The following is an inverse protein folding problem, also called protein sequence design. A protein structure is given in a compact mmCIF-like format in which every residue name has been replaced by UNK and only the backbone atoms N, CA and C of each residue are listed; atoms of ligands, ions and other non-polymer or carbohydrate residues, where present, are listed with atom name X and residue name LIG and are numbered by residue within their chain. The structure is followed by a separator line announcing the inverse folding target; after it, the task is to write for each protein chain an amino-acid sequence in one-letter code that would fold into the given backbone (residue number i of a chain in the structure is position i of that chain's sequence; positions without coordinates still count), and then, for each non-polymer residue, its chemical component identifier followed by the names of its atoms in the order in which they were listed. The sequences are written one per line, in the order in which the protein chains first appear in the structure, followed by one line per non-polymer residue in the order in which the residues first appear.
data_IF_224047838097
#
_entry.id   IF_224047838097
#
_cell.length_a   1.000
_cell.length_b   1.000
_cell.length_c   1.000
_cell.angle_alpha   90.00
_cell.angle_beta   90.00
_cell.angle_gamma   90.00
#
_symmetry.space_group_name_H-M   'P 1'
#
loop_
_entity.id
_entity.type
_entity.pdbx_description
1 polymer ?
#
# COMPACT_ATOMS: atom_id res chain seq x y z
N UNK A 1 14.84 -9.11 -51.94
CA UNK A 1 15.09 -8.45 -50.69
C UNK A 1 14.06 -9.10 -49.49
N UNK A 2 14.01 -10.64 -49.45
CA UNK A 2 13.49 -11.43 -48.44
C UNK A 2 14.52 -11.83 -47.65
N UNK A 3 15.27 -11.54 -46.93
CA UNK A 3 15.58 -12.02 -45.73
C UNK A 3 15.63 -11.57 -44.36
N UNK A 4 14.89 -10.70 -44.10
CA UNK A 4 13.97 -10.28 -42.54
C UNK A 4 13.06 -10.77 -41.94
N UNK A 5 12.59 -11.63 -42.81
CA UNK A 5 11.03 -12.22 -41.75
C UNK A 5 11.80 -13.43 -41.15
N UNK A 6 13.10 -13.94 -41.04
CA UNK A 6 13.42 -15.33 -40.26
C UNK A 6 14.32 -14.80 -38.87
N UNK A 7 14.88 -13.82 -38.82
CA UNK A 7 15.46 -13.53 -37.87
C UNK A 7 14.54 -12.73 -36.89
N UNK A 8 13.40 -11.84 -37.15
CA UNK A 8 12.06 -11.27 -36.22
C UNK A 8 11.03 -13.06 -35.62
N UNK A 9 11.30 -13.97 -35.91
CA UNK A 9 10.46 -15.04 -35.84
C UNK A 9 11.27 -16.04 -34.75
N UNK A 10 12.40 -15.99 -34.72
CA UNK A 10 13.43 -16.40 -34.10
C UNK A 10 13.52 -15.60 -32.75
N UNK A 11 13.41 -14.77 -32.18
CA UNK A 11 13.50 -13.75 -31.38
C UNK A 11 12.21 -13.95 -30.57
N UNK A 12 10.75 -14.19 -31.23
CA UNK A 12 9.39 -14.06 -30.82
C UNK A 12 9.35 -15.64 -30.17
N UNK A 13 10.13 -15.79 -30.71
CA UNK A 13 9.83 -17.77 -29.80
C UNK A 13 10.50 -17.72 -28.33
N UNK A 14 11.82 -17.44 -28.60
CA UNK A 14 12.87 -16.85 -27.45
C UNK A 14 12.28 -16.49 -26.26
N UNK A 15 11.25 -15.58 -26.20
CA UNK A 15 10.92 -14.38 -25.87
C UNK A 15 9.24 -15.59 -24.80
N UNK A 16 8.73 -16.40 -26.17
CA UNK A 16 7.81 -17.03 -25.43
C UNK A 16 8.28 -18.29 -24.58
N UNK A 17 8.72 -19.01 -24.93
CA UNK A 17 9.74 -20.07 -24.21
C UNK A 17 10.30 -19.67 -23.21
N UNK A 18 10.77 -18.67 -22.89
CA UNK A 18 11.29 -17.45 -21.40
C UNK A 18 10.20 -17.35 -20.88
N UNK A 19 8.75 -16.85 -20.87
CA UNK A 19 7.74 -16.44 -20.51
C UNK A 19 7.25 -17.41 -19.68
N UNK A 20 7.40 -18.82 -20.79
CA UNK A 20 6.97 -20.32 -20.38
C UNK A 20 7.53 -20.67 -19.25
N UNK A 21 8.79 -20.67 -19.04
CA UNK A 21 9.86 -21.14 -18.06
C UNK A 21 9.34 -19.92 -16.62
N UNK A 22 9.33 -18.95 -16.87
CA UNK A 22 8.62 -17.94 -15.90
C UNK A 22 7.85 -18.04 -15.02
N UNK A 23 6.58 -18.75 -15.85
CA UNK A 23 5.13 -19.30 -15.16
C UNK A 23 5.63 -20.39 -14.76
N UNK A 24 6.19 -21.71 -15.20
CA UNK A 24 6.50 -22.85 -14.66
C UNK A 24 6.79 -22.33 -13.20
N UNK A 25 8.06 -21.24 -13.12
CA UNK A 25 8.69 -21.42 -11.89
C UNK A 25 7.89 -20.51 -10.87
N UNK A 26 7.05 -19.34 -11.26
CA UNK A 26 6.02 -19.15 -10.37
C UNK A 26 5.36 -20.21 -9.71
N UNK A 27 4.34 -20.61 -10.49
CA UNK A 27 3.40 -22.12 -10.24
C UNK A 27 4.35 -22.96 -9.03
N UNK A 28 5.24 -23.61 -9.38
CA UNK A 28 6.18 -24.01 -8.69
C UNK A 28 6.29 -23.83 -7.08
N UNK A 29 6.31 -22.29 -7.00
CA UNK A 29 6.54 -21.71 -5.37
C UNK A 29 5.51 -21.14 -4.69
N UNK A 30 4.22 -21.18 -5.98
CA UNK A 30 2.87 -21.11 -5.08
C UNK A 30 2.39 -23.10 -4.93
N UNK A 31 2.63 -23.87 -5.37
CA UNK A 31 2.53 -24.96 -4.94
C UNK A 31 3.16 -24.91 -3.92
N UNK A 32 4.48 -25.04 -3.53
CA UNK A 32 5.19 -25.06 -1.93
C UNK A 32 4.45 -23.99 -1.09
N UNK A 33 3.74 -22.64 -1.36
CA UNK A 33 3.37 -22.11 -0.35
C UNK A 33 1.84 -22.67 -0.11
N UNK A 34 0.83 -23.32 -0.83
CA UNK A 34 0.00 -24.27 -1.20
C UNK A 34 -0.32 -25.25 0.36
N UNK A 35 1.10 -26.42 -0.17
CA UNK A 35 1.62 -27.32 0.51
C UNK A 35 1.70 -26.72 2.23
N UNK A 36 2.48 -25.67 2.38
CA UNK A 36 2.83 -25.11 3.78
C UNK A 36 1.13 -24.51 4.42
N UNK A 37 0.37 -24.05 3.50
CA UNK A 37 -0.42 -23.34 4.06
C UNK A 37 -1.53 -25.12 4.48
N UNK A 38 -1.59 -25.74 3.62
CA UNK A 38 -2.40 -27.00 3.95
C UNK A 38 -1.52 -27.92 5.30
N UNK A 39 -0.67 -27.78 5.45
CA UNK A 39 0.60 -28.02 6.88
C UNK A 39 -0.13 -27.24 8.17
N UNK A 40 -0.32 -25.95 7.79
CA UNK A 40 -0.65 -25.32 8.69
C UNK A 40 -2.05 -25.53 9.25
N UNK A 41 -2.74 -25.68 8.43
CA UNK A 41 -4.24 -25.72 8.40
C UNK A 41 -4.33 -27.10 9.59
N UNK A 42 -3.84 -28.33 9.36
CA UNK A 42 -3.63 -29.46 9.76
C UNK A 42 -3.35 -29.50 11.41
N UNK A 43 -2.05 -28.32 11.22
CA UNK A 43 -1.52 -28.08 13.12
C UNK A 43 -2.60 -27.68 13.55
N UNK A 44 -3.22 -26.49 13.17
CA UNK A 44 -4.16 -25.83 13.83
C UNK A 44 -5.54 -26.96 14.57
N UNK A 45 -5.62 -27.57 13.51
CA UNK A 45 -7.06 -28.68 13.73
C UNK A 45 -6.61 -29.44 14.83
N UNK A 46 -5.33 -30.13 14.64
CA UNK A 46 -4.80 -30.84 15.79
C UNK A 46 -4.42 -30.29 17.04
N UNK A 47 -4.20 -28.70 17.29
CA UNK A 47 -3.88 -28.17 18.53
C UNK A 47 -5.55 -27.71 19.14
N UNK A 48 -6.45 -27.49 18.00
CA UNK A 48 -7.76 -27.12 18.61
C UNK A 48 -8.84 -28.64 19.14
N UNK A 49 -7.94 -30.15 17.86
CA UNK A 49 -8.57 -31.38 19.02
C UNK A 49 -7.90 -31.70 20.10
N UNK A 50 -6.69 -31.01 20.46
CA UNK A 50 -5.64 -31.61 21.33
C UNK A 50 -6.45 -30.72 22.92
N UNK A 51 -7.31 -29.81 22.83
CA UNK A 51 -7.84 -28.88 23.87
C UNK A 51 -8.79 -29.87 24.66
N UNK A 52 -8.96 -30.16 26.30
CA UNK A 52 -9.10 -30.57 26.51
C UNK A 52 -10.52 -30.48 26.99
N UNK A 53 -11.67 -31.57 26.53
CA UNK A 53 -13.24 -31.83 26.65
C UNK A 53 -14.06 -30.88 27.54
N UNK A 54 -13.35 -30.25 27.97
CA UNK A 54 -14.83 -28.64 28.45
C UNK A 54 -13.86 -27.71 28.31
N UNK A 55 -13.01 -27.19 27.57
CA UNK A 55 -13.09 -25.61 27.52
C UNK A 55 -13.05 -25.64 26.07
N UNK A 56 -13.70 -24.50 26.06
CA UNK A 56 -14.46 -23.78 24.28
C UNK A 56 -12.93 -23.34 23.92
N UNK A 57 -12.64 -24.15 22.42
CA UNK A 57 -11.46 -23.62 21.80
C UNK A 57 -10.57 -22.24 21.76
N UNK A 58 -9.52 -21.86 21.96
CA UNK A 58 -9.35 -20.44 21.97
C UNK A 58 -9.66 -19.89 20.59
N UNK A 59 -9.92 -18.46 20.93
CA UNK A 59 -10.90 -17.51 19.84
C UNK A 59 -9.46 -17.20 18.89
N UNK A 60 -8.55 -16.91 19.06
CA UNK A 60 -7.31 -16.99 18.50
C UNK A 60 -6.77 -18.28 17.42
N UNK A 61 -6.94 -19.66 17.77
CA UNK A 61 -6.79 -20.53 17.43
C UNK A 61 -7.70 -20.60 16.39
N UNK A 62 -9.26 -20.16 16.37
CA UNK A 62 -9.84 -20.31 15.73
C UNK A 62 -9.57 -19.24 14.33
N UNK A 63 -9.47 -18.13 14.58
CA UNK A 63 -9.03 -17.29 13.53
C UNK A 63 -8.22 -17.55 12.83
N UNK A 64 -7.15 -18.04 13.21
CA UNK A 64 -5.70 -18.78 12.34
C UNK A 64 -6.08 -19.50 11.85
N UNK A 65 -6.85 -20.81 12.34
CA UNK A 65 -7.35 -21.54 11.67
C UNK A 65 -8.38 -21.23 10.20
N UNK A 66 -9.83 -19.64 10.17
CA UNK A 66 -10.17 -19.41 9.45
C UNK A 66 -8.78 -18.52 8.42
N UNK A 67 -7.94 -17.88 8.81
CA UNK A 67 -7.20 -17.32 8.20
C UNK A 67 -6.63 -18.28 7.71
N UNK A 68 -5.65 -19.32 7.56
CA UNK A 68 -5.03 -20.69 6.94
C UNK A 68 -6.23 -21.04 6.16
N UNK A 69 -7.26 -21.26 6.11
CA UNK A 69 -8.12 -21.74 4.94
C UNK A 69 -8.35 -20.60 3.84
N UNK A 70 -8.64 -19.52 4.29
CA UNK A 70 -8.65 -18.33 3.00
C UNK A 70 -7.36 -18.22 2.25
N UNK A 71 -6.31 -18.28 3.05
CA UNK A 71 -5.23 -18.41 2.22
C UNK A 71 -4.65 -19.69 1.59
N UNK A 72 -5.17 -20.66 2.02
CA UNK A 72 -4.77 -21.82 0.74
C UNK A 72 -6.30 -21.51 0.37
N UNK A 73 -7.12 -21.22 -0.45
CA UNK A 73 -8.47 -21.16 -1.08
C UNK A 73 -7.83 -20.48 -1.97
N UNK A 74 -7.11 -19.12 -1.17
CA UNK A 74 -6.16 -17.98 -2.42
C UNK A 74 -5.42 -18.35 -3.50
N UNK A 75 -4.30 -19.25 -2.79
CA UNK A 75 -3.49 -19.98 -3.51
C UNK A 75 -3.89 -20.70 -4.17
N UNK A 76 -4.77 -21.55 -4.06
CA UNK A 76 -5.24 -22.58 -5.23
C UNK A 76 -5.73 -22.02 -5.98
N UNK A 77 -6.84 -21.40 -6.00
CA UNK A 77 -7.61 -20.57 -7.47
C UNK A 77 -6.07 -19.48 -8.24
N UNK A 78 -5.01 -19.18 -7.39
CA UNK A 78 -3.90 -18.86 -8.30
C UNK A 78 -2.93 -19.99 -8.95
N UNK A 79 -3.33 -20.84 -8.16
CA UNK A 79 -2.29 -22.48 -8.95
C UNK A 79 -2.77 -22.60 -10.37
N UNK A 80 -4.06 -22.30 -10.15
CA UNK A 80 -5.53 -22.72 -11.35
C UNK A 80 -5.44 -21.70 -12.67
N UNK A 81 -5.64 -20.37 -11.87
CA UNK A 81 -5.38 -19.60 -13.05
C UNK A 81 -3.95 -19.27 -13.76
N UNK A 82 -2.38 -19.77 -13.07
CA UNK A 82 -1.62 -19.60 -13.74
C UNK A 82 -1.34 -20.88 -14.93
N UNK A 83 -2.04 -22.38 -14.22
CA UNK A 83 -2.21 -23.57 -14.92
C UNK A 83 -2.76 -22.91 -16.30
N UNK A 84 -3.68 -22.48 -15.81
CA UNK A 84 -4.46 -22.04 -17.41
C UNK A 84 -4.03 -21.78 -18.42
N UNK A 85 -3.06 -20.48 -17.64
CA UNK A 85 -2.50 -18.79 -18.71
C UNK A 85 -1.32 -20.06 -19.06
N UNK A 86 -0.55 -20.87 -18.88
CA UNK A 86 0.92 -21.66 -19.18
C UNK A 86 0.52 -22.63 -20.31
N UNK A 87 -1.25 -23.40 -20.24
CA UNK A 87 -1.41 -23.75 -20.97
C UNK A 87 -2.16 -23.07 -22.37
N UNK A 88 -2.68 -22.58 -22.09
CA UNK A 88 -2.62 -21.21 -23.30
C UNK A 88 -1.97 -20.93 -23.98
N UNK A 89 -0.38 -20.51 -23.00
CA UNK A 89 0.95 -20.46 -23.79
C UNK A 89 1.43 -21.50 -24.53
N UNK A 90 1.53 -22.48 -24.12
CA UNK A 90 1.96 -23.48 -25.01
C UNK A 90 1.47 -23.95 -26.00
N UNK A 91 -0.48 -24.12 -25.85
CA UNK A 91 -1.00 -24.59 -26.83
C UNK A 91 -0.90 -22.91 -28.58
N UNK A 92 -0.10 -22.15 -27.81
CA UNK A 92 0.44 -21.16 -29.04
C UNK A 92 1.15 -21.18 -29.27
N UNK A 93 2.48 -21.27 -28.63
CA UNK A 93 3.73 -21.92 -28.78
C UNK A 93 3.63 -23.00 -30.02
N UNK A 94 2.92 -24.27 -29.53
CA UNK A 94 2.12 -25.53 -30.76
C UNK A 94 2.20 -25.31 -32.25
N UNK A 95 0.81 -24.28 -31.80
CA UNK A 95 0.23 -23.89 -33.52
C UNK A 95 1.52 -23.11 -34.15
N UNK A 96 1.95 -22.17 -33.07
CA UNK A 96 3.03 -21.68 -34.45
C UNK A 96 4.45 -22.13 -35.00
N UNK A 97 4.41 -23.64 -34.45
CA UNK A 97 5.71 -24.32 -34.36
C UNK A 97 4.93 -25.29 -35.83
N UNK A 98 3.42 -25.40 -36.03
CA UNK A 98 3.06 -26.28 -37.05
C UNK A 98 3.17 -25.32 -38.22
N UNK A 99 2.57 -24.11 -37.96
CA UNK A 99 2.13 -22.98 -38.98
C UNK A 99 3.67 -22.65 -40.27
N UNK A 100 5.41 -23.54 -39.51
CA UNK A 100 6.06 -23.29 -39.97
C UNK A 100 6.40 -24.50 -41.12
N UNK A 101 5.76 -24.97 -41.44
CA UNK A 101 5.72 -26.04 -42.45
C UNK A 101 5.04 -25.76 -43.26
N UNK A 102 5.98 -25.31 -45.10
CA UNK A 102 5.27 -24.75 -46.05
C UNK A 102 4.13 -25.94 -46.64
N UNK A 103 3.05 -25.45 -46.69
CA UNK A 103 1.85 -25.88 -47.66
C UNK A 103 1.78 -24.33 -48.59
N UNK A 104 2.09 -24.93 -49.49
CA UNK A 104 1.50 -23.72 -51.39
C UNK A 104 0.13 -24.69 -50.97
N UNK A 105 -1.13 -23.64 -51.73
CA UNK A 105 -1.17 -23.56 -53.08
C UNK A 105 -1.75 -22.18 -53.63
N UNK A 106 -1.74 -21.75 -54.52
CA UNK A 106 -2.04 -20.48 -55.22
C UNK A 106 -3.34 -20.10 -55.63
N UNK A 107 -3.77 -19.22 -55.88
CA UNK A 107 -4.78 -18.86 -57.37
C UNK A 107 -5.20 -17.24 -57.38
N UNK A 108 -5.15 -16.46 -57.69
CA UNK A 108 -5.66 -15.79 -58.95
C UNK A 108 -6.49 -14.75 -58.39
N UNK A 109 -6.37 -13.56 -58.40
CA UNK A 109 -7.25 -12.51 -59.18
C UNK A 109 -8.37 -11.74 -58.79
N UNK A 110 -9.36 -10.80 -59.31
CA UNK A 110 -8.81 -9.21 -59.50
C UNK A 110 -8.78 -7.86 -58.73
N UNK A 111 -8.59 -6.55 -59.64
CA UNK A 111 -8.63 -5.54 -58.49
C UNK A 111 -10.30 -5.00 -58.44
N UNK A 112 -10.04 -4.25 -57.48
CA UNK A 112 -11.64 -3.00 -57.28
C UNK A 112 -10.88 -2.11 -58.41
N UNK A 113 -11.91 -1.05 -59.42
CA UNK A 113 -11.96 -0.45 -59.48
C UNK A 113 -11.99 1.36 -58.74
N UNK A 114 -11.50 2.54 -58.87
CA UNK A 114 -11.49 3.43 -57.56
C UNK A 114 -13.04 4.73 -58.30
N UNK A 115 -13.91 4.72 -57.52
CA UNK A 115 -14.54 6.07 -58.13
C UNK A 115 -15.90 6.42 -57.27
N UNK A 116 -16.24 7.51 -56.85
CA UNK A 116 -15.88 8.65 -56.29
C UNK A 116 -16.18 9.24 -55.56
N UNK A 117 -15.77 10.29 -54.59
CA UNK A 117 -16.42 11.21 -53.78
C UNK A 117 -17.93 11.52 -53.54
N UNK A 118 -18.32 11.42 -52.63
CA UNK A 118 -19.70 12.19 -52.47
C UNK A 118 -19.34 13.61 -51.80
N UNK A 119 -20.07 14.96 -51.99
CA UNK A 119 -20.34 16.22 -52.26
C UNK A 119 -20.59 16.36 -50.59
N UNK A 120 -20.36 17.54 -49.82
CA UNK A 120 -21.18 17.82 -48.14
C UNK A 120 -22.32 18.03 -48.14
N UNK A 121 -23.07 17.72 -47.35
CA UNK A 121 -24.67 18.35 -47.07
C UNK A 121 -24.49 20.26 -46.96
N UNK A 122 -25.80 20.29 -47.51
CA UNK A 122 -26.27 21.82 -46.81
C UNK A 122 -26.53 21.93 -45.25
N UNK A 123 -26.35 22.85 -44.84
CA UNK A 123 -26.54 23.53 -43.53
C UNK A 123 -28.18 23.99 -43.70
N UNK A 124 -29.33 23.65 -42.46
CA UNK A 124 -31.06 24.53 -41.93
C UNK A 124 -30.42 24.80 -40.75
N UNK A 125 -30.33 25.85 -40.25
CA UNK A 125 -31.04 26.67 -39.47
C UNK A 125 -31.04 26.66 -38.13
N UNK A 126 -31.01 27.63 -37.22
CA UNK A 126 -31.00 27.50 -35.56
C UNK A 126 -32.16 26.68 -35.07
N UNK A 127 -32.27 25.47 -34.24
CA UNK A 127 -32.85 25.07 -33.45
C UNK A 127 -32.93 26.06 -32.11
N UNK A 128 -34.10 26.26 -31.36
CA UNK A 128 -34.10 27.04 -30.75
C UNK A 128 -33.72 26.60 -28.88
N UNK A 129 -32.87 27.36 -28.07
CA UNK A 129 -32.34 26.76 -27.03
C UNK A 129 -32.68 26.37 -26.17
N UNK A 130 -32.47 25.05 -26.50
CA UNK A 130 -33.21 23.96 -25.22
C UNK A 130 -32.37 24.02 -23.55
N UNK A 131 -33.02 24.77 -22.41
CA UNK A 131 -32.11 25.09 -21.27
C UNK A 131 -31.05 23.61 -21.16
N UNK A 132 -30.13 23.64 -20.60
CA UNK A 132 -29.07 22.58 -20.23
C UNK A 132 -29.92 21.47 -19.49
N UNK A 133 -29.99 20.46 -20.01
CA UNK A 133 -30.20 18.91 -19.13
C UNK A 133 -29.23 18.69 -17.69
N UNK A 134 -29.75 18.51 -17.01
CA UNK A 134 -28.82 18.02 -15.82
C UNK A 134 -28.05 17.10 -15.97
N UNK A 135 -27.06 17.06 -15.32
CA UNK A 135 -25.34 15.95 -16.01
C UNK A 135 -25.94 14.99 -15.94
N UNK A 136 -26.14 14.32 -16.70
CA UNK A 136 -25.92 12.77 -17.26
C UNK A 136 -24.72 12.05 -16.25
N UNK A 137 -25.41 11.14 -15.65
CA UNK A 137 -24.75 10.24 -14.83
C UNK A 137 -23.72 9.84 -15.95
N UNK A 138 -22.21 9.32 -15.48
CA UNK A 138 -21.12 9.43 -16.41
C UNK A 138 -21.40 7.78 -16.67
N UNK A 139 -21.35 7.40 -18.29
CA UNK A 139 -21.66 6.21 -19.12
C UNK A 139 -20.52 4.94 -18.48
N UNK A 140 -20.18 4.33 -17.20
CA UNK A 140 -19.22 3.72 -17.13
C UNK A 140 -18.87 2.09 -18.04
N UNK A 141 -20.17 2.06 -18.57
CA UNK A 141 -19.52 0.84 -19.96
C UNK A 141 -18.66 1.40 -21.04
N UNK A 142 -19.47 2.54 -21.36
CA UNK A 142 -18.36 3.42 -22.36
C UNK A 142 -17.19 3.94 -22.41
N UNK A 143 -17.44 4.25 -21.12
CA UNK A 143 -15.56 4.47 -20.64
C UNK A 143 -14.57 3.74 -20.40
N UNK A 144 -15.30 2.62 -19.80
CA UNK A 144 -14.34 0.74 -19.59
C UNK A 144 -13.78 0.51 -21.51
N UNK A 145 -15.36 0.74 -22.18
CA UNK A 145 -15.19 0.19 -23.98
C UNK A 145 -13.70 1.35 -24.50
N UNK A 146 -13.88 2.65 -23.89
CA UNK A 146 -12.83 3.51 -24.28
C UNK A 146 -11.21 2.91 -24.14
N UNK A 147 -11.09 2.84 -22.43
CA UNK A 147 -9.64 2.10 -21.69
C UNK A 147 -9.38 1.65 -22.52
N UNK A 148 -10.42 0.18 -22.78
CA UNK A 148 -10.03 -1.08 -23.64
C UNK A 148 -9.15 -0.88 -24.88
N UNK A 149 -10.37 0.15 -25.52
CA UNK A 149 -9.66 0.58 -27.01
C UNK A 149 -8.53 1.06 -27.33
N UNK A 150 -8.02 2.13 -26.22
CA UNK A 150 -7.03 3.14 -25.95
C UNK A 150 -5.55 1.69 -26.14
N UNK A 151 -5.76 0.62 -25.20
CA UNK A 151 -4.89 0.23 -24.87
C UNK A 151 -4.62 -0.52 -25.57
N UNK A 152 -5.63 -1.50 -26.51
CA UNK A 152 -5.43 -2.45 -27.87
C UNK A 152 -4.88 -1.49 -29.10
N UNK A 153 -5.10 -0.30 -29.02
CA UNK A 153 -4.27 0.68 -30.03
C UNK A 153 -3.03 0.95 -29.61
N UNK A 154 -2.14 0.39 -28.70
CA UNK A 154 -1.29 0.76 -27.82
C UNK A 154 -1.19 2.60 -27.56
N UNK A 155 -1.91 3.16 -27.33
CA UNK A 155 -1.98 4.74 -26.77
C UNK A 155 -1.86 4.46 -25.07
N UNK A 156 -1.11 3.76 -24.55
CA UNK A 156 -0.94 3.80 -23.14
C UNK A 156 -1.03 4.88 -22.33
N UNK A 157 -0.49 6.11 -22.98
CA UNK A 157 -0.51 7.29 -22.02
C UNK A 157 -1.40 7.66 -21.77
N UNK A 158 -2.61 8.05 -23.17
CA UNK A 158 -3.65 8.19 -23.30
C UNK A 158 -5.07 7.42 -22.45
N UNK A 159 -4.65 6.52 -22.22
CA UNK A 159 -5.07 5.39 -21.29
C UNK A 159 -4.90 5.43 -20.24
N UNK A 160 -3.84 6.42 -19.62
CA UNK A 160 -3.01 6.12 -18.16
C UNK A 160 -3.85 7.75 -17.64
N UNK A 161 -3.81 8.63 -18.74
CA UNK A 161 -4.35 9.83 -18.11
C UNK A 161 -5.68 10.04 -18.16
N UNK A 162 -6.59 8.85 -19.19
CA UNK A 162 -7.82 8.88 -18.75
C UNK A 162 -8.74 7.78 -17.56
N UNK A 163 -7.57 6.90 -16.87
CA UNK A 163 -7.72 6.57 -15.63
C UNK A 163 -7.76 7.46 -14.70
N UNK A 164 -6.70 8.46 -14.62
CA UNK A 164 -6.09 9.15 -13.62
C UNK A 164 -7.52 10.55 -13.58
N UNK A 165 -8.23 10.69 -14.94
CA UNK A 165 -8.96 12.12 -15.12
C UNK A 165 -10.29 11.29 -14.70
N UNK A 166 -10.37 9.94 -14.44
CA UNK A 166 -11.74 9.06 -13.48
C UNK A 166 -11.99 8.97 -12.70
N UNK A 167 -10.52 8.76 -11.91
CA UNK A 167 -10.18 8.64 -10.71
C UNK A 167 -10.72 9.93 -9.64
N UNK A 168 -10.42 11.05 -10.06
CA UNK A 168 -10.29 12.64 -9.87
C UNK A 168 -12.10 12.88 -9.47
N UNK A 169 -12.91 12.11 -11.12
CA UNK A 169 -14.25 13.11 -11.68
C UNK A 169 -14.98 12.16 -11.42
N UNK A 170 -14.98 10.56 -11.07
CA UNK A 170 -16.26 9.70 -10.55
C UNK A 170 -16.80 10.06 -9.05
N UNK A 171 -18.11 9.38 -8.89
CA UNK A 171 -18.17 9.49 -7.35
C UNK A 171 -17.53 7.91 -7.08
N UNK A 172 -17.33 7.48 -5.57
CA UNK A 172 -17.04 6.69 -4.97
C UNK A 172 -17.39 5.63 -5.71
N UNK A 173 -18.68 4.93 -5.67
CA UNK A 173 -19.31 4.14 -5.91
C UNK A 173 -18.91 4.00 -8.09
N UNK A 174 -18.98 4.75 -8.49
CA UNK A 174 -18.97 4.88 -9.99
C UNK A 174 -17.36 4.24 -10.51
N UNK A 175 -16.21 4.97 -9.24
CA UNK A 175 -15.09 4.70 -9.80
C UNK A 175 -15.35 3.01 -9.09
N UNK A 176 -15.54 2.78 -8.26
CA UNK A 176 -15.39 0.90 -7.78
C UNK A 176 -15.47 0.38 -8.58
N UNK A 177 -17.26 0.24 -9.30
CA UNK A 177 -17.52 0.34 -10.56
C UNK A 177 -17.52 -0.43 -11.63
N UNK A 178 -16.20 0.92 -11.96
CA UNK A 178 -14.90 1.08 -12.87
C UNK A 178 -14.00 0.12 -12.68
N UNK A 179 -13.10 -0.11 -11.91
CA UNK A 179 -12.38 -0.61 -11.19
C UNK A 179 -13.06 -2.22 -11.38
N UNK A 180 -14.67 -2.48 -11.14
CA UNK A 180 -14.71 -3.75 -11.09
C UNK A 180 -14.62 -4.58 -12.62
N UNK A 181 -15.49 -3.41 -13.56
CA UNK A 181 -15.65 -4.06 -14.76
C UNK A 181 -13.74 -4.11 -15.15
N UNK A 182 -13.16 -3.16 -15.18
CA UNK A 182 -11.59 -3.55 -15.61
C UNK A 182 -10.78 -4.74 -15.50
N UNK A 183 -11.19 -4.86 -13.72
CA UNK A 183 -10.69 -6.23 -13.05
C UNK A 183 -10.95 -7.12 -14.08
N UNK A 184 -12.51 -7.55 -14.69
CA UNK A 184 -12.65 -8.81 -15.42
C UNK A 184 -12.79 -8.43 -16.85
N UNK A 185 -12.55 -7.70 -16.95
CA UNK A 185 -12.98 -7.04 -18.61
C UNK A 185 -11.83 -6.63 -19.13
N UNK A 186 -11.21 -5.43 -18.01
CA UNK A 186 -10.08 -4.40 -18.81
C UNK A 186 -8.67 -5.08 -19.15
N UNK A 187 -8.00 -4.29 -19.86
CA UNK A 187 -6.71 -5.07 -19.76
C UNK A 187 -6.15 -4.78 -18.78
N UNK A 188 -4.76 -6.00 -18.11
CA UNK A 188 -3.65 -6.31 -17.14
C UNK A 188 -3.88 -5.10 -16.66
N UNK A 189 -4.02 -4.65 -15.68
CA UNK A 189 -2.89 -3.39 -14.65
C UNK A 189 -4.36 -2.31 -14.64
N UNK A 190 -4.81 -2.36 -15.57
CA UNK A 190 -6.17 -1.27 -15.63
C UNK A 190 -7.10 -0.42 -14.49
N UNK A 191 -7.13 -1.76 -13.63
CA UNK A 191 -7.97 -2.15 -12.58
C UNK A 191 -7.29 -1.87 -11.40
N UNK A 192 -5.96 -2.01 -11.38
CA UNK A 192 -4.88 -1.04 -9.82
C UNK A 192 -4.47 -0.24 -10.00
N UNK A 193 -4.06 0.46 -11.41
CA UNK A 193 -3.83 1.71 -11.54
C UNK A 193 -4.74 2.82 -11.29
N UNK A 194 -6.56 2.60 -11.96
CA UNK A 194 -7.16 3.24 -11.02
C UNK A 194 -7.07 3.76 -9.90
N UNK A 195 -7.73 1.95 -9.00
CA UNK A 195 -7.49 1.84 -7.61
C UNK A 195 -6.52 2.98 -7.21
N UNK A 196 -5.12 2.80 -7.25
CA UNK A 196 -4.00 3.46 -6.85
C UNK A 196 -4.22 5.26 -7.10
N UNK A 197 -4.58 5.43 -8.28
CA UNK A 197 -5.43 6.45 -8.76
C UNK A 197 -6.04 7.60 -8.02
N UNK A 198 -7.15 6.98 -7.16
CA UNK A 198 -8.00 7.37 -6.52
C UNK A 198 -7.38 7.46 -5.16
N UNK A 199 -6.56 7.09 -4.88
CA UNK A 199 -6.08 7.49 -3.80
C UNK A 199 -5.38 9.28 -3.97
N UNK A 200 -5.22 9.65 -5.30
CA UNK A 200 -4.44 11.23 -5.62
C UNK A 200 -5.43 12.27 -5.08
N UNK A 201 -7.08 11.62 -4.84
CA UNK A 201 -8.11 12.56 -5.02
C UNK A 201 -8.01 12.77 -2.88
N UNK A 202 -9.10 13.54 -2.93
CA UNK A 202 -9.21 13.75 -1.46
C UNK A 202 -9.01 12.97 -0.56
N UNK A 203 -8.37 13.05 0.92
CA UNK A 203 -9.16 11.69 1.61
C UNK A 203 -10.08 10.95 2.20
N UNK A 204 -11.45 12.02 2.41
CA UNK A 204 -12.93 11.32 2.22
C UNK A 204 -13.02 10.66 1.24
N UNK A 205 -12.94 11.10 0.13
CA UNK A 205 -13.18 10.22 -1.10
C UNK A 205 -12.01 9.26 -1.69
N UNK A 206 -11.26 9.04 -1.15
CA UNK A 206 -10.00 7.76 -1.53
C UNK A 206 -10.39 6.57 -0.30
N UNK A 207 -10.66 7.01 0.99
CA UNK A 207 -11.32 6.39 2.05
C UNK A 207 -13.04 5.84 1.55
N UNK A 208 -13.89 6.69 0.71
CA UNK A 208 -15.15 5.88 0.37
C UNK A 208 -14.78 5.25 -0.75
N UNK A 209 -13.65 5.41 -1.93
CA UNK A 209 -13.55 4.35 -3.07
C UNK A 209 -13.22 3.04 -2.18
N UNK A 210 -12.50 3.37 -1.04
CA UNK A 210 -11.60 2.05 0.13
C UNK A 210 -12.88 1.37 0.53
N UNK A 211 -13.98 1.68 0.94
CA UNK A 211 -15.07 1.18 1.46
C UNK A 211 -16.21 0.54 0.19
N UNK A 212 -15.83 1.20 -1.00
CA UNK A 212 -17.20 0.58 -2.06
C UNK A 212 -16.30 -0.39 -2.93
N UNK A 213 -14.94 -0.24 -2.90
CA UNK A 213 -14.21 -1.61 -3.55
C UNK A 213 -14.26 -2.95 -2.54
N UNK A 214 -14.20 -2.81 -1.19
CA UNK A 214 -14.55 -3.84 -0.11
C UNK A 214 -15.82 -4.71 -0.13
N UNK A 215 -16.57 -3.68 -0.26
CA UNK A 215 -17.90 -4.17 -0.47
C UNK A 215 -18.79 -4.81 -1.28
N UNK A 216 -17.87 -4.47 -2.38
CA UNK A 216 -17.38 -5.45 -4.10
C UNK A 216 -17.07 -6.35 -3.68
N UNK A 217 -15.84 -6.53 -2.84
CA UNK A 217 -15.28 -7.65 -2.97
C UNK A 217 -14.12 -8.02 -3.67
N UNK A 218 -13.50 -6.71 -4.01
CA UNK A 218 -12.47 -5.89 -5.44
C UNK A 218 -11.20 -6.10 -3.98
N UNK A 219 -10.81 -7.21 -3.48
CA UNK A 219 -9.92 -7.21 -2.29
C UNK A 219 -8.15 -6.93 -2.44
N UNK A 220 -7.92 -7.20 -4.07
CA UNK A 220 -6.37 -6.69 -4.05
C UNK A 220 -6.58 -5.22 -4.61
N UNK A 221 -7.82 -4.52 -5.41
CA UNK A 221 -7.75 -3.32 -5.72
C UNK A 221 -7.88 -2.72 -4.06
N UNK A 222 -8.76 -2.48 -4.04
CA UNK A 222 -8.75 -2.33 -2.47
C UNK A 222 -6.97 -2.44 -1.08
N UNK A 223 -6.49 -3.40 -1.22
CA UNK A 223 -5.14 -3.47 -0.85
C UNK A 223 -4.07 -2.48 -1.72
N UNK A 224 -4.14 -2.28 -3.31
CA UNK A 224 -3.33 -1.62 -3.68
C UNK A 224 -3.67 -0.19 -3.79
N UNK A 225 -4.76 -0.19 -3.27
CA UNK A 225 -5.60 1.68 -2.89
C UNK A 225 -5.06 1.76 -1.80
N UNK A 226 -4.93 1.01 -0.64
CA UNK A 226 -4.97 1.34 0.92
C UNK A 226 -2.99 1.41 0.38
N UNK A 227 -2.27 0.67 0.21
CA UNK A 227 -0.60 0.74 -0.10
C UNK A 227 -0.31 2.51 -0.24
N UNK A 228 -1.10 2.73 -1.70
CA UNK A 228 -0.91 3.91 -1.84
C UNK A 228 -1.13 5.14 -1.12
N UNK A 229 -2.01 4.70 0.29
CA UNK A 229 -1.91 5.98 1.55
C UNK A 229 -0.08 6.36 1.97
N UNK A 230 0.65 5.28 1.85
CA UNK A 230 1.52 5.43 2.37
C UNK A 230 2.69 6.57 1.20
N UNK A 231 2.18 7.09 0.56
CA UNK A 231 3.11 8.33 -0.29
C UNK A 231 2.10 9.49 -0.16
N UNK A 232 1.88 9.47 0.89
CA UNK A 232 0.39 11.13 0.96
C UNK A 232 1.76 11.69 1.91
N UNK A 233 1.48 13.31 1.59
CA UNK A 233 2.69 13.96 1.74
C UNK A 233 1.68 13.81 4.01
N UNK A 234 2.72 14.14 4.74
CA UNK A 234 2.63 13.88 6.51
C UNK A 234 1.40 14.80 6.29
N UNK A 235 1.12 16.13 6.17
CA UNK A 235 0.13 17.12 6.20
C UNK A 235 -1.22 16.79 5.97
N UNK A 236 -1.39 15.59 5.12
CA UNK A 236 -2.81 15.31 4.86
C UNK A 236 -3.03 14.03 5.38
N UNK A 237 -2.11 13.51 5.76
CA UNK A 237 -2.28 12.11 7.18
C UNK A 237 -3.40 12.41 7.97
N UNK A 238 -3.37 13.34 8.54
CA UNK A 238 -4.60 14.02 9.95
C UNK A 238 -5.54 13.62 9.09
N UNK A 239 -5.78 14.09 7.66
CA UNK A 239 -7.50 14.57 7.55
C UNK A 239 -7.97 12.70 6.95
N UNK A 240 -6.73 11.90 6.69
CA UNK A 240 -7.26 10.64 5.87
C UNK A 240 -7.32 9.39 7.14
N UNK A 241 -6.46 10.11 8.12
CA UNK A 241 -6.88 9.22 9.33
C UNK A 241 -8.03 9.99 10.40
N UNK A 242 -8.64 10.53 9.75
CA UNK A 242 -10.17 11.52 10.47
C UNK A 242 -11.06 10.65 9.29
N UNK A 243 -10.80 10.48 8.15
CA UNK A 243 -11.88 10.04 7.36
C UNK A 243 -12.00 8.28 7.42
N UNK A 244 -11.01 7.43 7.73
CA UNK A 244 -10.50 6.21 7.71
C UNK A 244 -11.83 5.88 9.18
N UNK A 245 -11.69 6.81 10.21
CA UNK A 245 -12.24 7.08 11.55
C UNK A 245 -13.87 6.82 11.16
N UNK A 246 -14.21 7.68 10.22
CA UNK A 246 -15.53 8.49 9.71
C UNK A 246 -16.25 7.33 8.99
N UNK A 247 -15.48 6.37 8.38
CA UNK A 247 -15.49 4.95 7.41
C UNK A 247 -16.02 3.96 8.26
N UNK A 248 -15.34 3.64 10.12
CA UNK A 248 -15.72 2.46 10.93
C UNK A 248 -13.94 2.12 10.84
N UNK A 249 -12.96 2.36 9.58
CA UNK A 249 -11.91 2.08 9.12
C UNK A 249 -10.81 2.02 10.29
N UNK A 250 -10.81 2.03 11.68
CA UNK A 250 -9.80 2.06 12.64
C UNK A 250 -8.57 1.23 12.60
N UNK A 251 -9.08 -0.01 11.87
CA UNK A 251 -7.77 -0.69 11.64
C UNK A 251 -6.90 -0.63 10.75
N UNK A 252 -7.05 0.39 9.88
CA UNK A 252 -6.61 0.37 8.66
C UNK A 252 -6.03 1.84 9.14
N UNK A 253 -6.14 2.82 9.78
CA UNK A 253 -5.90 4.39 10.46
C UNK A 253 -4.81 3.51 11.40
N UNK A 254 -4.87 2.86 12.43
CA UNK A 254 -3.50 1.95 13.03
C UNK A 254 -2.55 1.58 12.30
N UNK A 255 -2.75 0.67 11.20
CA UNK A 255 -1.80 -0.17 10.42
C UNK A 255 -1.07 1.16 9.56
N UNK A 256 -1.58 2.42 8.93
CA UNK A 256 -1.23 3.07 8.65
C UNK A 256 0.07 4.03 9.44
N UNK A 257 -0.59 4.44 10.58
CA UNK A 257 0.52 4.63 11.54
C UNK A 257 1.28 4.02 11.83
N UNK A 258 1.25 2.34 12.21
CA UNK A 258 2.74 1.53 11.81
C UNK A 258 3.14 1.92 11.28
N UNK A 259 3.11 1.84 9.93
CA UNK A 259 4.20 1.84 8.82
C UNK A 259 4.77 3.40 8.98
N UNK A 260 4.02 4.44 9.36
CA UNK A 260 4.49 5.99 9.17
C UNK A 260 5.74 5.79 10.67
N UNK A 261 4.95 5.15 11.41
CA UNK A 261 6.25 4.55 12.77
C UNK A 261 7.46 4.30 11.86
N UNK A 262 7.64 3.63 11.09
CA UNK A 262 8.69 3.08 10.63
C UNK A 262 9.78 4.75 9.43
N UNK A 263 8.92 5.27 9.18
CA UNK A 263 9.53 6.17 7.97
C UNK A 263 10.43 7.04 8.14
N UNK A 264 11.10 7.30 7.79
CA UNK A 264 12.70 8.01 7.91
C UNK A 264 12.13 8.97 9.05
N UNK A 265 13.49 9.76 9.48
CA UNK A 265 13.70 10.90 10.77
C UNK A 265 12.74 11.86 10.40
N UNK A 266 13.00 12.53 9.41
CA UNK A 266 12.19 14.02 8.61
C UNK A 266 10.72 13.45 8.44
N UNK A 267 10.15 12.86 7.79
CA UNK A 267 8.98 12.29 7.64
C UNK A 267 8.17 11.97 8.78
N UNK A 268 8.76 11.10 9.56
CA UNK A 268 8.28 10.98 11.02
C UNK A 268 7.99 12.41 11.85
N UNK A 269 9.06 12.78 11.74
CA UNK A 269 8.64 14.34 12.55
C UNK A 269 8.18 15.34 12.27
N UNK A 270 7.67 15.66 10.96
CA UNK A 270 7.03 16.26 9.84
C UNK A 270 4.92 15.44 10.71
N UNK A 271 4.97 14.05 10.06
CA UNK A 271 3.62 13.35 10.65
C UNK A 271 3.15 13.88 12.18
N UNK A 272 4.27 13.99 13.03
CA UNK A 272 3.98 13.97 14.71
C UNK A 272 3.74 15.55 14.81
N UNK A 273 4.12 16.63 14.34
CA UNK A 273 4.41 17.90 14.36
C UNK A 273 2.51 17.78 13.99
N UNK A 274 2.13 17.64 12.34
CA UNK A 274 1.15 17.72 11.97
C UNK A 274 0.03 17.08 13.00
N UNK A 275 -0.26 16.25 13.33
CA UNK A 275 -0.90 15.28 14.29
C UNK A 275 -0.66 16.00 15.20
N UNK A 276 0.38 16.58 15.97
CA UNK A 276 -0.20 17.52 17.39
C UNK A 276 -0.94 19.06 16.72
N UNK A 277 -0.56 19.49 15.92
CA UNK A 277 -1.64 20.69 15.53
C UNK A 277 -3.09 20.79 15.29
N UNK A 278 -3.40 19.19 14.78
CA UNK A 278 -5.24 19.02 14.40
C UNK A 278 -5.44 18.13 15.90
N UNK A 279 -4.67 18.64 16.67
CA UNK A 279 -4.99 18.03 18.35
C UNK A 279 -5.56 16.28 18.23
N UNK A 280 -4.62 15.95 17.38
CA UNK A 280 -4.79 14.27 17.69
C UNK A 280 -3.52 13.75 18.56
N UNK A 281 -3.77 13.89 20.16
CA UNK A 281 -2.55 13.30 20.73
C UNK A 281 -2.33 11.55 20.88
N UNK A 282 -3.89 11.17 20.69
CA UNK A 282 -3.53 9.81 20.96
C UNK A 282 -2.70 9.21 19.97
N UNK A 283 -3.13 9.59 18.50
CA UNK A 283 -2.48 9.02 17.40
C UNK A 283 -0.73 9.24 17.25
N UNK A 284 -0.32 10.59 17.52
CA UNK A 284 0.99 11.18 18.21
C UNK A 284 1.43 9.82 19.16
N UNK A 285 0.62 9.76 20.23
CA UNK A 285 1.37 8.81 20.85
C UNK A 285 1.78 7.72 20.15
N UNK A 286 0.82 6.65 19.83
CA UNK A 286 0.33 5.84 18.80
C UNK A 286 1.80 5.66 17.82
N UNK A 287 1.76 6.89 17.01
CA UNK A 287 3.24 7.01 16.49
C UNK A 287 4.46 6.88 17.19
N UNK A 288 4.75 7.65 18.00
CA UNK A 288 5.96 8.08 18.88
C UNK A 288 6.24 6.08 19.38
N UNK A 289 4.64 5.53 20.18
CA UNK A 289 5.48 4.14 20.69
C UNK A 289 5.88 3.62 19.23
N UNK A 290 5.62 3.20 18.38
CA UNK A 290 6.23 2.84 17.27
C UNK A 290 7.51 2.91 17.02
N UNK A 291 8.07 4.23 16.68
CA UNK A 291 9.14 4.71 16.33
C UNK A 291 10.08 4.42 17.74
N UNK A 292 9.76 4.11 19.08
CA UNK A 292 9.97 3.70 19.89
C UNK A 292 11.23 2.65 19.83
N UNK A 293 10.41 1.70 18.47
CA UNK A 293 11.43 0.65 18.15
C UNK A 293 12.69 0.55 17.42
N UNK A 294 13.07 1.89 16.95
CA UNK A 294 14.27 2.37 16.52
C UNK A 294 15.46 1.80 17.19
N UNK A 295 16.79 1.84 16.72
CA UNK A 295 17.90 1.99 17.11
C UNK A 295 18.20 2.89 18.16
N UNK A 296 19.34 3.09 19.08
CA UNK A 296 19.49 3.58 20.29
C UNK A 296 19.87 5.10 19.44
N UNK A 297 20.46 5.36 18.31
CA UNK A 297 21.40 6.12 17.76
C UNK A 297 20.22 7.02 17.30
N UNK A 298 19.23 6.67 16.63
CA UNK A 298 18.18 7.10 15.38
C UNK A 298 17.14 7.82 16.51
N UNK A 299 17.05 7.05 17.68
CA UNK A 299 15.97 7.62 18.94
C UNK A 299 16.46 8.86 19.31
N UNK A 300 17.62 9.08 19.65
CA UNK A 300 18.56 10.73 20.06
C UNK A 300 18.59 11.16 19.00
N UNK A 301 18.88 10.88 17.70
CA UNK A 301 18.63 11.80 16.38
C UNK A 301 17.04 12.53 16.27
N UNK A 302 16.44 10.94 16.19
CA UNK A 302 14.90 11.81 16.51
C UNK A 302 14.48 12.37 17.54
N UNK A 303 14.68 12.54 18.61
CA UNK A 303 14.63 13.20 19.88
C UNK A 303 15.26 15.06 19.80
N UNK A 304 16.09 14.97 18.75
CA UNK A 304 16.71 16.18 18.91
C UNK A 304 16.02 16.99 17.76
N UNK A 305 15.31 16.38 16.35
CA UNK A 305 14.89 16.71 15.86
C UNK A 305 13.09 17.17 15.73
N UNK A 306 12.68 16.40 17.13
CA UNK A 306 11.37 16.95 17.00
C UNK A 306 10.76 18.03 18.12
N UNK A 307 10.37 18.41 17.84
CA UNK A 307 9.56 19.75 18.49
C UNK A 307 9.54 19.49 19.94
N UNK A 308 9.81 20.48 21.33
CA UNK A 308 10.04 19.92 22.74
C UNK A 308 9.06 19.41 23.33
N UNK A 309 7.79 19.72 22.81
CA UNK A 309 6.64 18.92 23.64
C UNK A 309 6.70 17.12 22.79
N UNK A 310 7.16 17.07 21.50
CA UNK A 310 6.78 15.88 20.93
C UNK A 310 8.40 15.51 21.35
N UNK A 311 9.20 15.66 21.65
CA UNK A 311 10.55 15.21 22.29
C UNK A 311 10.74 14.57 23.58
N UNK A 312 10.20 15.27 24.60
CA UNK A 312 8.90 15.04 26.02
C UNK A 312 8.37 13.86 26.19
N UNK A 313 7.32 13.56 25.12
CA UNK A 313 6.52 12.58 24.70
C UNK A 313 7.27 11.29 24.22
N UNK A 314 8.16 11.82 23.26
CA UNK A 314 8.94 10.48 23.21
C UNK A 314 9.78 10.12 24.18
N UNK A 315 10.68 10.51 24.92
CA UNK A 315 11.24 10.50 25.56
C UNK A 315 10.60 9.77 26.90
N UNK A 316 9.33 10.23 27.23
CA UNK A 316 8.35 9.52 28.57
C UNK A 316 8.02 7.91 27.84
N UNK A 317 7.63 7.98 26.37
CA UNK A 317 7.05 6.61 26.00
C UNK A 317 8.70 5.79 25.90
N UNK A 318 9.60 5.73 25.71
CA UNK A 318 10.90 5.39 26.18
C UNK A 318 11.15 5.13 27.64
N UNK A 319 11.42 5.43 28.30
CA UNK A 319 11.21 5.14 29.71
C UNK A 319 10.66 4.11 30.34
N UNK A 320 9.09 4.09 29.58
CA UNK A 320 8.07 2.87 29.70
C UNK A 320 8.56 1.54 29.04
N UNK A 321 8.97 1.66 27.72
CA UNK A 321 8.66 0.62 26.92
C UNK A 321 10.25 -0.09 26.58
N UNK A 322 11.37 0.78 26.95
CA UNK A 322 12.81 0.43 26.50
C UNK A 322 13.43 -0.30 27.71
N UNK A 323 14.22 -1.52 27.71
CA UNK A 323 14.62 -1.72 29.06
C UNK A 323 16.39 -1.24 29.45
N UNK A 324 16.45 -0.93 31.12
CA UNK A 324 17.55 0.15 31.28
C UNK A 324 18.85 0.15 30.68
N UNK A 325 19.39 -1.42 29.99
CA UNK A 325 20.29 -0.92 29.21
C UNK A 325 20.89 0.02 28.05
N UNK A 326 19.81 -0.20 27.40
CA UNK A 326 19.38 1.08 25.98
C UNK A 326 19.09 2.43 26.76
N UNK A 327 17.97 2.27 27.68
CA UNK A 327 18.43 3.95 28.24
C UNK A 327 19.36 4.52 28.99
N UNK A 328 20.35 3.85 29.14
CA UNK A 328 21.55 3.97 29.55
C UNK A 328 22.55 4.67 28.15
N UNK A 329 22.06 3.78 27.10
CA UNK A 329 22.95 3.94 26.36
C UNK A 329 22.24 5.40 25.53
N UNK A 330 20.84 5.54 25.60
CA UNK A 330 20.71 6.56 24.98
C UNK A 330 21.05 7.88 25.84
N UNK A 331 21.04 7.85 26.99
CA UNK A 331 21.44 8.73 27.97
C UNK A 331 23.12 9.31 27.96
N UNK A 332 23.42 8.28 27.49
CA UNK A 332 25.12 8.58 26.85
C UNK A 332 25.16 8.90 25.71
N UNK A 333 24.44 8.78 24.70
CA UNK A 333 24.84 9.44 23.52
C UNK A 333 23.82 10.55 23.58
N UNK A 334 23.06 11.47 24.49
CA UNK A 334 21.79 12.12 24.44
C UNK A 334 23.20 13.72 25.50
N UNK A 335 23.96 12.93 26.31
CA UNK A 335 25.24 13.24 27.05
C UNK A 335 26.58 13.90 26.67
N UNK A 336 26.94 12.78 25.11
CA UNK A 336 27.92 12.61 24.38
C UNK A 336 27.73 14.14 23.27
N UNK A 337 26.44 14.07 22.70
CA UNK A 337 25.94 15.42 21.84
C UNK A 337 25.29 16.67 22.54
N UNK A 338 25.62 16.82 23.48
CA UNK A 338 25.53 17.57 24.49
C UNK A 338 24.65 18.16 24.47
N UNK A 339 23.86 17.82 24.30
CA UNK A 339 21.82 17.53 24.49
C UNK A 339 21.69 17.70 25.98
N UNK A 340 22.21 18.91 26.62
CA UNK A 340 21.45 18.62 27.95
C UNK A 340 19.80 18.47 28.70
N UNK A 341 19.06 19.03 27.64
CA UNK A 341 18.18 19.49 28.27
C UNK A 341 17.22 18.00 27.35
N UNK A 342 17.29 17.15 26.44
CA UNK A 342 16.52 16.64 26.23
C UNK A 342 17.16 15.12 27.44
N UNK A 343 18.64 15.15 27.76
CA UNK A 343 18.96 14.11 28.78
C UNK A 343 18.15 14.41 30.10
N UNK A 344 18.09 15.69 30.34
CA UNK A 344 17.31 16.20 31.94
C UNK A 344 15.92 15.54 31.56
N UNK A 345 14.93 15.88 30.32
CA UNK A 345 13.78 15.48 30.41
C UNK A 345 13.44 13.94 30.36
N UNK A 346 14.76 13.14 30.04
CA UNK A 346 15.01 11.54 30.27
C UNK A 346 14.82 11.38 31.62
N UNK A 347 15.84 11.85 32.09
CA UNK A 347 16.50 12.15 33.72
C UNK A 347 14.84 12.22 34.70
N UNK A 348 14.24 13.31 34.25
CA UNK A 348 13.07 13.64 34.77
C UNK A 348 11.41 12.47 34.67
N UNK A 349 11.93 11.64 33.48
CA UNK A 349 10.99 11.04 33.16
C UNK A 349 11.11 9.43 34.41
N UNK A 350 12.37 9.49 34.34
CA UNK A 350 13.31 8.34 35.22
C UNK A 350 12.30 8.61 36.74
N UNK A 351 12.71 9.72 37.32
CA UNK A 351 12.91 10.10 38.87
C UNK A 351 11.39 10.12 38.82
N UNK A 352 10.80 10.76 37.75
CA UNK A 352 9.19 10.68 38.42
C UNK A 352 8.33 9.40 38.84
N UNK A 353 8.79 8.28 38.74
CA UNK A 353 8.62 6.66 39.34
C UNK A 353 10.08 6.20 39.64
N UNK A 354 10.70 6.80 40.77
CA UNK A 354 12.13 6.30 41.10
C UNK A 354 11.89 4.74 41.35
N UNK A 355 11.04 4.35 41.70
CA UNK A 355 10.87 2.86 42.51
C UNK A 355 10.90 1.66 41.29
N UNK A 356 9.90 2.23 39.98
CA UNK A 356 9.94 1.55 38.81
C UNK A 356 11.41 1.32 38.17
N UNK A 357 12.23 2.95 38.22
CA UNK A 357 13.46 3.01 37.86
C UNK A 357 14.70 2.67 38.09
N UNK A 358 14.66 2.05 39.76
CA UNK A 358 15.71 2.01 40.57
C UNK A 358 17.10 1.74 39.68
N UNK A 359 16.84 0.44 39.07
CA UNK A 359 18.25 -0.29 38.28
C UNK A 359 18.23 0.89 37.20
N UNK A 360 17.86 1.34 36.62
CA UNK A 360 18.32 2.30 35.10
C UNK A 360 19.11 2.98 35.89
N UNK A 361 18.49 3.74 37.27
CA UNK A 361 19.49 5.30 37.73
C UNK A 361 20.56 4.38 38.45
N UNK A 362 20.39 3.51 39.05
CA UNK A 362 21.85 2.58 39.26
C UNK A 362 22.66 2.26 38.14
N UNK A 363 22.31 1.79 37.04
CA UNK A 363 22.91 1.73 35.66
C UNK A 363 23.62 3.17 35.34
N UNK A 364 22.54 3.69 35.41
CA UNK A 364 23.58 5.38 34.64
C UNK A 364 24.71 5.96 35.67
N UNK A 365 24.82 5.76 37.09
CA UNK A 365 25.25 6.04 37.71
C UNK A 365 26.79 5.08 38.07
N UNK A 366 26.72 3.98 37.84
CA UNK A 366 27.74 3.41 37.01
C UNK A 366 28.63 3.46 36.28
N UNK A 367 27.90 3.98 35.11
CA UNK A 367 28.37 4.67 34.13
C UNK A 367 28.82 5.94 33.85
N UNK A 368 28.69 6.80 34.73
CA UNK A 368 29.12 8.11 35.17
C UNK A 368 28.26 9.33 35.10
N UNK A 369 27.34 9.00 34.67
CA UNK A 369 26.04 10.09 33.71
C UNK A 369 25.09 10.53 35.28
N UNK A 370 25.25 11.76 34.84
CA UNK A 370 24.50 12.68 36.42
C UNK A 370 23.06 12.09 36.36
N UNK A 371 22.79 11.63 37.69
CA UNK A 371 21.36 11.10 38.16
C UNK A 371 20.83 12.28 38.77
N UNK A 372 21.11 13.57 39.31
CA UNK A 372 20.88 14.50 39.85
C UNK A 372 20.34 15.41 38.50
N UNK A 373 18.97 16.22 38.57
CA UNK A 373 18.28 16.72 37.32
C UNK A 373 19.54 18.06 37.39
N UNK A 374 19.50 18.78 36.11
CA UNK A 374 20.65 19.88 35.56
C UNK A 374 20.32 21.02 36.63
N UNK A 375 21.78 21.32 37.56
CA UNK A 375 21.61 22.88 37.87
C UNK A 375 20.43 24.19 37.30
N UNK A 376 19.16 24.08 37.34
CA UNK A 376 18.92 25.70 36.74
C UNK A 376 19.74 26.70 36.82
N UNK A 377 19.84 27.60 35.67
CA UNK A 377 20.82 28.37 35.93
C UNK A 377 20.58 29.44 36.54
N UNK A 378 21.28 29.83 37.95
CA UNK A 378 21.65 30.67 39.08
C UNK A 378 21.25 31.94 38.40
N UNK A 379 19.66 32.80 38.26
CA UNK A 379 19.46 33.91 37.62
C UNK A 379 20.33 34.49 38.44
N UNK A 380 21.17 35.27 37.48
CA UNK A 380 21.96 36.35 38.19
C UNK A 380 22.05 37.69 38.53
N UNK A 381 20.73 37.82 38.77
CA UNK A 381 19.75 39.11 39.57
C UNK A 381 19.52 39.20 41.04
N UNK A 382 20.80 39.15 41.75
CA UNK A 382 20.95 38.84 43.18
C UNK A 382 21.92 39.58 43.98
N UNK A 383 22.37 40.51 43.42
CA UNK A 383 23.46 41.38 43.72
C UNK A 383 23.36 42.69 43.55
N UNK A 384 22.20 43.63 43.87
CA UNK A 384 22.46 45.00 44.35
C UNK A 384 22.64 45.49 46.01
#
# INVERSE_FOLDING_TARGET
MRMRSTAQSAGQQLEGEQQAAELRTELDELLRASRYATQRERRLNEAIRATPGRQRPDGDLLRQLAQARILREGLGARCLQLSDQLEALETRLRHRHQQQDPQEPARLGPEPIPEPAPEPPPAPAPEPQQSPPPPARPDIGALTERIIALHRSGALPEAAELLDQAAARLTPADAALLVGMLARYGPTGASLHLARAAARSTPEHAVAVLAELRELGLAEQAAELFHAFWAYPAAAVPGLLSALERAGQNADGATLLWEWGSAPTPELTSLAACLQQHGRPADVRTLLRQAAGRPTADLADLAATLPPALATALLQELVVLRPPVELVRLAATLDSAGSRELYGQLLGGLLADEARHRTTLAALRAAGLPTAPPAAPRSRWGRR
#
